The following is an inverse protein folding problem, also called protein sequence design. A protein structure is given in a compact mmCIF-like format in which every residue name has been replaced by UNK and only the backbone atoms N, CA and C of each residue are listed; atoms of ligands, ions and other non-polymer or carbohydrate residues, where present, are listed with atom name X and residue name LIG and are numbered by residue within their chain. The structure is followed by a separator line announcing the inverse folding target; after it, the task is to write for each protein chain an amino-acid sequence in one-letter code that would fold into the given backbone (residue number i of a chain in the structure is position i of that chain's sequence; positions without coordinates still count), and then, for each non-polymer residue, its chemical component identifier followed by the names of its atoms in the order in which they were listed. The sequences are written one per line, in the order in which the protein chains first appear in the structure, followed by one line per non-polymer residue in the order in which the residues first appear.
data_IF_797677215669
#
_entry.id   IF_797677215669
#
_cell.length_a   1.000
_cell.length_b   1.000
_cell.length_c   1.000
_cell.angle_alpha   90.00
_cell.angle_beta   90.00
_cell.angle_gamma   90.00
#
_symmetry.space_group_name_H-M   'P 1'
#
loop_
_entity.id
_entity.type
_entity.pdbx_description
1 polymer ?
#
# COMPACT_ATOMS: atom_id res chain seq x y z
N UNK A 1 -21.32 20.19 -11.99
CA UNK A 1 -20.90 18.86 -10.91
C UNK A 1 -19.97 18.09 -11.79
N UNK A 2 -19.04 17.99 -10.95
CA UNK A 2 -18.11 16.91 -11.09
C UNK A 2 -18.57 15.46 -10.13
N UNK A 3 -18.86 14.41 -11.35
CA UNK A 3 -19.36 13.33 -10.66
C UNK A 3 -18.23 12.51 -10.04
N UNK A 4 -18.52 11.96 -8.78
CA UNK A 4 -18.09 11.25 -8.06
C UNK A 4 -16.98 10.19 -8.74
N UNK A 5 -15.53 10.08 -8.27
CA UNK A 5 -14.58 9.39 -9.11
C UNK A 5 -14.93 7.45 -8.60
N UNK A 6 -15.56 7.10 -9.32
CA UNK A 6 -15.28 5.25 -9.21
C UNK A 6 -13.98 4.78 -9.06
N UNK A 7 -13.60 4.15 -8.30
CA UNK A 7 -11.88 3.69 -8.32
C UNK A 7 -12.26 2.15 -8.26
N UNK A 8 -12.10 1.49 -8.96
CA UNK A 8 -11.68 -0.21 -8.69
C UNK A 8 -10.10 -0.84 -9.63
N UNK A 9 -9.82 -1.99 -8.88
CA UNK A 9 -8.86 -2.58 -9.90
C UNK A 9 -8.76 -3.31 -10.93
N UNK A 10 -8.05 -3.44 -11.89
CA UNK A 10 -8.00 -4.19 -13.10
C UNK A 10 -7.07 -4.55 -13.57
N UNK A 11 -5.92 -4.52 -12.62
CA UNK A 11 -4.64 -5.21 -12.28
C UNK A 11 -4.33 -6.58 -12.57
N UNK A 12 -5.04 -7.39 -13.65
CA UNK A 12 -5.04 -8.62 -13.53
C UNK A 12 -3.38 -9.37 -12.92
N UNK A 13 -2.58 -8.75 -12.63
CA UNK A 13 -1.28 -9.47 -12.13
C UNK A 13 -1.22 -9.65 -10.61
N UNK A 14 -2.71 -8.86 -9.81
CA UNK A 14 -2.66 -9.13 -8.60
C UNK A 14 -3.78 -9.46 -8.61
N UNK A 15 -3.62 -10.11 -6.57
CA UNK A 15 -5.06 -10.70 -6.19
C UNK A 15 -4.97 -10.29 -4.51
N UNK A 16 -6.12 -10.46 -4.16
CA UNK A 16 -6.16 -10.49 -2.36
C UNK A 16 -6.23 -11.74 -1.99
N UNK A 17 -5.78 -12.16 -1.14
CA UNK A 17 -5.96 -13.80 -0.13
C UNK A 17 -5.83 -13.39 1.33
N UNK A 18 -6.00 -14.24 2.28
CA UNK A 18 -5.47 -14.07 3.43
C UNK A 18 -4.13 -14.20 3.69
N UNK A 19 -3.78 -13.42 4.42
CA UNK A 19 -2.72 -13.37 4.24
C UNK A 19 -1.38 -14.23 4.72
N UNK A 20 -0.24 -14.18 4.37
CA UNK A 20 0.80 -15.13 5.33
C UNK A 20 1.07 -15.05 6.57
N UNK A 21 0.92 -13.64 6.87
CA UNK A 21 1.11 -12.89 8.01
C UNK A 21 -0.10 -13.59 9.44
N UNK A 22 0.12 -14.13 10.67
CA UNK A 22 -0.66 -14.38 11.25
C UNK A 22 -1.55 -12.93 11.71
N UNK A 23 -2.62 -13.02 11.82
CA UNK A 23 -3.28 -12.13 12.32
C UNK A 23 -3.74 -10.46 11.42
N UNK A 24 -2.69 -10.58 10.52
CA UNK A 24 -2.89 -9.55 9.43
C UNK A 24 -4.23 -9.52 8.52
N UNK A 25 -5.34 -10.51 8.76
CA UNK A 25 -5.87 -10.42 7.35
C UNK A 25 -5.69 -10.81 6.33
N UNK A 26 -6.77 -9.93 5.38
CA UNK A 26 -5.79 -10.30 4.08
C UNK A 26 -4.29 -9.83 3.74
N UNK A 27 -4.01 -10.21 2.33
CA UNK A 27 -2.91 -9.89 2.14
C UNK A 27 -2.96 -9.08 0.29
N UNK A 28 -1.77 -8.73 -0.26
CA UNK A 28 -1.45 -8.61 -1.91
C UNK A 28 -0.70 -9.82 -2.23
N UNK A 29 -1.27 -10.29 -3.08
CA UNK A 29 -0.52 -11.36 -3.70
C UNK A 29 0.15 -11.16 -5.27
N UNK A 30 1.12 -11.41 -5.94
CA UNK A 30 1.39 -11.77 -7.55
C UNK A 30 0.39 -13.27 -8.14
N UNK A 31 0.14 -12.44 -9.42
CA UNK A 31 -0.97 -13.93 -10.04
C UNK A 31 0.30 -14.17 -11.08
N UNK A 32 1.03 -13.49 -11.20
CA UNK A 32 2.10 -13.61 -12.31
C UNK A 32 3.57 -13.61 -11.63
N UNK A 33 4.73 -14.27 -12.10
CA UNK A 33 6.05 -13.34 -11.69
C UNK A 33 6.05 -12.26 -12.33
N UNK A 34 6.85 -11.56 -11.15
CA UNK A 34 7.04 -10.11 -11.27
C UNK A 34 8.94 -9.83 -11.23
N UNK A 35 8.85 -9.50 -12.43
CA UNK A 35 10.76 -8.62 -12.19
C UNK A 35 10.90 -7.63 -11.84
N UNK A 36 12.24 -7.84 -10.94
CA UNK A 36 12.79 -6.88 -9.92
C UNK A 36 12.60 -5.70 -10.80
N UNK A 37 11.81 -4.47 -10.02
CA UNK A 37 11.58 -2.85 -10.65
C UNK A 37 10.21 -2.66 -10.81
N UNK A 38 9.85 -3.90 -11.43
CA UNK A 38 8.43 -3.96 -11.71
C UNK A 38 7.05 -3.42 -10.95
N UNK A 39 6.05 -2.50 -11.23
CA UNK A 39 5.63 -1.84 -10.52
C UNK A 39 4.10 -1.96 -9.83
N UNK A 40 3.50 -1.50 -8.89
CA UNK A 40 1.85 -1.77 -8.70
C UNK A 40 1.74 -0.12 -8.44
N UNK A 41 0.90 0.72 -8.86
CA UNK A 41 0.71 1.78 -8.84
C UNK A 41 -0.58 2.24 -7.80
N UNK A 42 -0.45 2.66 -6.23
CA UNK A 42 -1.16 3.11 -5.29
C UNK A 42 -2.14 4.41 -5.73
N UNK A 43 -3.32 3.53 -6.02
CA UNK A 43 -4.65 4.62 -6.05
C UNK A 43 -4.91 5.14 -4.89
N UNK A 44 -5.71 6.00 -4.71
CA UNK A 44 -6.11 6.76 -3.89
C UNK A 44 -6.38 8.37 -4.12
N UNK A 45 -6.76 8.96 -2.88
CA UNK A 45 -6.88 10.17 -2.83
C UNK A 45 -5.79 11.05 -1.93
N UNK A 46 -5.14 12.28 -2.37
CA UNK A 46 -4.46 12.67 -1.51
C UNK A 46 -4.75 13.59 -0.88
N UNK A 47 -4.53 14.51 0.51
CA UNK A 47 -5.53 15.21 0.91
C UNK A 47 -4.07 16.01 1.90
N UNK A 48 -4.62 17.46 2.41
CA UNK A 48 -3.89 17.91 3.29
C UNK A 48 -3.40 17.54 4.69
N UNK A 49 -2.20 17.50 5.02
CA UNK A 49 -2.02 16.95 6.70
C UNK A 49 -3.05 18.48 7.60
N UNK A 50 -3.81 17.66 8.42
CA UNK A 50 -4.56 17.96 9.61
C UNK A 50 -5.79 19.12 9.01
N UNK A 51 -6.08 18.84 7.60
CA UNK A 51 -7.35 19.25 6.83
C UNK A 51 -8.60 18.71 7.05
N UNK A 52 -9.70 19.26 6.81
CA UNK A 52 -11.07 18.88 7.05
C UNK A 52 -11.13 17.38 6.75
N UNK A 53 -10.40 17.68 5.26
CA UNK A 53 -10.25 15.79 4.77
C UNK A 53 -9.59 14.36 5.64
N UNK A 54 -8.41 15.42 5.78
CA UNK A 54 -7.38 14.48 6.73
C UNK A 54 -8.29 13.99 7.64
N UNK A 55 -8.84 14.61 8.73
CA UNK A 55 -9.34 14.39 9.94
C UNK A 55 -10.94 14.00 9.63
N UNK A 56 -11.42 14.00 8.36
CA UNK A 56 -12.67 12.97 8.21
C UNK A 56 -12.08 11.38 7.71
N UNK A 57 -10.99 11.43 7.64
CA UNK A 57 -10.18 9.93 6.81
C UNK A 57 -9.20 9.40 8.26
N UNK A 58 -9.44 9.85 9.20
CA UNK A 58 -8.70 9.79 10.48
C UNK A 58 -8.88 8.22 10.99
N UNK A 59 -10.32 7.06 10.06
CA UNK A 59 -10.06 6.31 10.51
C UNK A 59 -8.90 5.06 9.87
N UNK A 60 -8.57 5.99 8.75
CA UNK A 60 -7.66 5.28 8.21
C UNK A 60 -5.92 5.58 7.98
N UNK A 61 -5.89 6.39 9.48
CA UNK A 61 -4.67 6.81 9.71
C UNK A 61 -3.17 6.05 9.72
N UNK A 62 -3.42 5.00 10.12
CA UNK A 62 -2.26 3.85 10.02
C UNK A 62 -2.17 3.25 8.69
N UNK A 63 -2.88 3.46 7.74
CA UNK A 63 -2.87 3.14 6.19
C UNK A 63 -2.10 4.56 5.56
N UNK A 64 -2.10 5.10 5.76
CA UNK A 64 -1.66 6.74 5.42
C UNK A 64 -0.37 6.71 4.61
N UNK A 65 0.07 6.90 3.62
CA UNK A 65 1.06 7.51 2.67
C UNK A 65 1.70 8.58 2.97
N UNK A 66 2.72 8.72 3.75
CA UNK A 66 2.84 9.89 3.50
C UNK A 66 3.95 10.35 1.97
N UNK A 67 3.31 11.58 1.46
CA UNK A 67 4.34 11.61 -0.14
C UNK A 67 4.33 12.85 -0.29
N UNK A 68 5.30 13.75 -0.09
CA UNK A 68 5.89 15.10 0.15
C UNK A 68 5.29 15.56 1.61
N UNK A 69 4.77 17.00 1.08
CA UNK A 69 4.05 17.62 1.91
C UNK A 69 2.22 17.13 1.93
N UNK A 70 1.70 16.13 1.34
CA UNK A 70 0.82 15.10 1.32
C UNK A 70 0.75 13.74 1.92
N UNK A 71 -0.48 13.76 2.59
CA UNK A 71 -1.11 12.28 2.83
C UNK A 71 -1.30 11.57 1.48
N UNK A 72 -1.34 10.37 1.14
CA UNK A 72 -2.40 9.34 0.32
C UNK A 72 -3.03 8.54 1.55
N UNK A 73 -4.36 8.81 1.09
CA UNK A 73 -5.60 7.73 1.60
C UNK A 73 -4.95 6.58 0.23
N UNK A 74 -4.77 5.61 0.71
CA UNK A 74 -4.77 4.66 -0.50
C UNK A 74 -5.80 3.67 -0.99
N UNK A 75 -6.33 3.18 -1.67
CA UNK A 75 -7.11 2.30 -2.41
C UNK A 75 -6.82 1.24 -2.56
N UNK A 76 -7.77 0.26 -2.79
CA UNK A 76 -7.66 -1.15 -3.64
C UNK A 76 -5.89 -1.62 -3.43
N UNK A 77 -5.06 -2.10 -4.33
CA UNK A 77 -4.53 -3.44 -4.27
C UNK A 77 -3.07 -3.08 -3.46
N UNK A 78 -2.93 -1.08 -4.06
CA UNK A 78 -1.62 -0.91 -3.13
C UNK A 78 -2.18 -0.82 -1.71
N UNK A 79 -3.37 -0.48 -0.86
CA UNK A 79 -3.46 -0.68 0.30
C UNK A 79 -3.60 -1.78 1.45
N UNK A 80 -3.99 -2.75 0.42
CA UNK A 80 -3.81 -4.14 0.79
C UNK A 80 -2.35 -5.19 1.07
N UNK A 81 -1.33 -4.05 0.83
CA UNK A 81 0.12 -4.93 1.09
C UNK A 81 0.60 -4.63 2.85
N UNK A 82 1.12 -5.68 3.20
CA UNK A 82 1.11 -5.82 4.99
C UNK A 82 2.56 -5.49 5.40
N UNK A 83 2.81 -5.49 6.28
CA UNK A 83 4.20 -5.55 6.73
C UNK A 83 5.26 -6.42 6.65
N UNK A 84 6.43 -6.41 6.59
CA UNK A 84 7.52 -7.30 6.66
C UNK A 84 8.72 -6.56 7.08
N UNK A 85 9.64 -7.39 7.92
CA UNK A 85 10.89 -6.39 8.18
C UNK A 85 12.23 -7.15 7.28
N UNK A 86 11.60 -7.79 6.30
CA UNK A 86 12.12 -8.46 4.71
C UNK A 86 11.50 -7.86 3.86
N UNK A 87 11.12 -6.88 3.53
CA UNK A 87 9.97 -6.50 2.23
C UNK A 87 10.96 -6.91 0.92
N UNK A 88 9.56 -7.64 0.44
CA UNK A 88 9.94 -7.67 -1.61
C UNK A 88 9.33 -6.66 -2.13
N UNK A 89 8.84 -5.31 -1.55
CA UNK A 89 8.74 -4.32 -2.51
C UNK A 89 8.61 -3.41 -1.41
N UNK A 90 8.98 -2.42 -1.89
CA UNK A 90 9.06 -0.95 -1.25
C UNK A 90 8.19 0.42 -1.90
N UNK A 91 7.85 1.51 -1.41
CA UNK A 91 6.88 2.26 -1.50
C UNK A 91 8.17 3.33 -2.20
N UNK A 92 8.02 3.39 -3.69
CA UNK A 92 8.84 4.80 -4.21
C UNK A 92 7.57 5.49 -4.65
N UNK A 93 8.21 7.41 -4.66
CA UNK A 93 7.57 8.19 -4.93
C UNK A 93 8.17 8.48 -6.46
N UNK A 94 7.42 8.40 -7.32
CA UNK A 94 7.90 9.42 -8.55
C UNK A 94 7.00 10.16 -9.41
N UNK A 95 7.25 11.78 -9.15
CA UNK A 95 6.60 12.50 -9.07
C UNK A 95 5.53 12.58 -8.39
N UNK A 96 4.47 12.96 -9.27
CA UNK A 96 2.76 12.67 -8.19
C UNK A 96 2.08 11.37 -8.00
N UNK A 97 3.26 10.27 -8.81
CA UNK A 97 2.36 9.27 -8.07
C UNK A 97 3.25 8.36 -6.83
N UNK A 98 2.72 7.58 -6.53
CA UNK A 98 3.14 6.59 -5.92
C UNK A 98 3.22 5.01 -6.30
N UNK A 99 3.99 4.34 -5.82
CA UNK A 99 4.51 2.80 -6.54
C UNK A 99 4.58 2.18 -5.26
N UNK A 100 3.99 0.64 -5.25
CA UNK A 100 4.91 -0.50 -4.41
C UNK A 100 5.88 -0.85 -5.43
N UNK A 101 7.00 -1.35 -5.68
CA UNK A 101 7.82 -1.26 -6.17
C UNK A 101 9.10 -2.73 -6.32
N UNK A 102 9.00 -3.90 -6.62
CA UNK A 102 9.92 -4.74 -6.73
C UNK A 102 10.91 -4.83 -6.12
N UNK A 103 11.83 -5.28 -4.94
CA UNK A 103 13.21 -5.21 -4.49
C UNK A 103 13.79 -5.97 -5.72
N UNK A 104 13.03 -7.53 -5.48
CA UNK A 104 13.77 -8.48 -6.46
C UNK A 104 13.02 -9.33 -7.04
N UNK A 105 12.99 -9.97 -8.40
CA UNK A 105 12.01 -11.03 -8.95
C UNK A 105 10.97 -11.89 -7.55
N UNK A 106 10.01 -11.53 -8.56
CA UNK A 106 8.34 -12.26 -7.09
C UNK A 106 8.28 -13.50 -7.65
N UNK A 107 8.41 -14.07 -7.47
CA UNK A 107 7.65 -15.70 -7.90
C UNK A 107 5.55 -15.51 -7.60
N UNK A 108 4.80 -15.89 -8.67
CA UNK A 108 3.63 -16.36 -8.75
C UNK A 108 3.08 -16.67 -7.03
N UNK A 109 2.31 -16.40 -7.21
CA UNK A 109 1.96 -16.62 -5.49
C UNK A 109 2.39 -15.92 -4.08
N UNK A 110 3.59 -15.29 -4.33
CA UNK A 110 4.11 -14.51 -3.14
C UNK A 110 3.47 -13.48 -2.48
N UNK A 111 3.28 -12.65 -1.16
CA UNK A 111 2.86 -11.88 -0.80
C UNK A 111 3.87 -10.91 -1.01
N UNK A 112 3.36 -9.93 -1.46
CA UNK A 112 4.01 -8.38 -1.40
C UNK A 112 3.88 -7.63 -0.07
N UNK A 113 5.05 -7.75 0.43
CA UNK A 113 5.48 -6.99 1.96
C UNK A 113 5.76 -6.04 1.54
N UNK A 114 6.01 -4.60 2.15
CA UNK A 114 7.08 -3.31 2.08
C UNK A 114 7.33 -3.26 3.65
N UNK A 115 8.08 -1.82 4.10
CA UNK A 115 8.47 -2.07 5.14
C UNK A 115 7.18 -0.97 5.68
N UNK A 116 7.02 -0.86 7.18
CA UNK A 116 6.11 0.13 7.40
C UNK A 116 6.52 1.33 8.38
N UNK A 117 6.10 2.55 8.41
CA UNK A 117 6.54 3.36 9.09
C UNK A 117 6.37 3.31 10.24
N UNK A 118 7.42 4.05 11.32
CA UNK A 118 7.11 4.16 12.50
C UNK A 118 5.44 4.35 13.39
N UNK A 119 5.19 5.30 12.66
CA UNK A 119 3.56 5.53 12.93
C UNK A 119 2.70 4.26 12.88
N UNK A 120 2.68 3.57 11.74
CA UNK A 120 1.89 2.51 11.50
C UNK A 120 2.22 1.14 12.15
N UNK A 121 4.05 1.14 12.48
CA UNK A 121 3.99 0.07 13.47
C UNK A 121 3.69 -0.42 14.55
N UNK A 122 4.02 1.27 15.42
CA UNK A 122 3.12 1.89 16.85
C UNK A 122 1.75 0.90 16.92
N UNK A 123 1.21 1.87 15.87
CA UNK A 123 -0.71 1.56 15.81
C UNK A 123 -1.09 0.15 15.64
N UNK A 124 -0.20 -0.78 14.74
CA UNK A 124 -0.61 -1.89 14.76
C UNK A 124 -0.23 -3.16 15.82
N UNK A 125 0.54 -2.05 17.03
CA UNK A 125 1.69 -2.98 17.81
C UNK A 125 2.63 -4.00 17.77
N UNK A 126 3.07 -3.51 16.20
CA UNK A 126 3.90 -4.18 15.29
C UNK A 126 5.41 -3.86 16.18
N UNK A 127 6.12 -5.24 16.55
CA UNK A 127 7.52 -4.58 17.12
C UNK A 127 8.61 -3.79 15.72
N UNK A 128 9.11 -2.58 16.69
CA UNK A 128 10.33 -2.37 15.87
C UNK A 128 11.46 -3.14 15.66
N UNK A 129 11.59 -4.36 14.88
CA UNK A 129 13.15 -5.04 14.75
C UNK A 129 13.96 -4.34 14.48
#
# INVERSE_FOLDING_TARGET
MHSPIVVNEDDDRFSIAESSTPGAGDGLFARVPLEKGARLRVVGVRVAPNSVADRCTRYADEHKYRVGDSLLIPLGYGAMANHSSTPNVAKVVDGHDVYLQALRDIEAGEELCFAYDAYALERFGIPTT
#
